data_IF_799895233673
#
_entry.id   IF_799895233673
#
_cell.length_a   1.000
_cell.length_b   1.000
_cell.length_c   1.000
_cell.angle_alpha   90.00
_cell.angle_beta   90.00
_cell.angle_gamma   90.00
#
_symmetry.space_group_name_H-M   'P 1'
#
loop_
_entity.id
_entity.type
_entity.pdbx_description
1 polymer ?
#
# COMPACT_ATOMS: atom_id res chain seq x y z
N UNK A 1 2.46 -16.80 4.64
CA UNK A 1 2.93 -17.19 3.37
C UNK A 1 2.73 -15.89 2.76
N UNK A 2 3.96 -16.32 1.51
CA UNK A 2 4.05 -15.10 0.00
C UNK A 2 3.46 -15.97 -1.14
N UNK A 3 2.92 -15.29 -1.94
CA UNK A 3 2.04 -15.53 -3.43
C UNK A 3 2.78 -14.97 -4.50
N UNK A 4 3.35 -15.55 -5.85
CA UNK A 4 4.18 -14.54 -6.11
C UNK A 4 3.64 -15.10 -7.51
N UNK A 5 2.76 -14.34 -8.31
CA UNK A 5 1.77 -14.52 -9.69
C UNK A 5 2.54 -13.27 -10.28
N UNK A 6 2.15 -13.92 -11.78
CA UNK A 6 2.83 -13.02 -13.08
C UNK A 6 1.72 -12.51 -14.01
N UNK A 7 0.45 -13.10 -13.58
CA UNK A 7 -0.80 -12.69 -14.26
C UNK A 7 -2.07 -12.94 -13.41
N UNK A 8 -2.88 -11.39 -13.62
CA UNK A 8 -3.83 -11.06 -12.48
C UNK A 8 -5.10 -12.49 -12.83
N UNK A 9 -5.28 -13.36 -13.67
CA UNK A 9 -5.98 -14.66 -13.98
C UNK A 9 -5.28 -15.57 -12.63
N UNK A 10 -4.03 -15.37 -12.35
CA UNK A 10 -3.27 -16.29 -11.07
C UNK A 10 -3.41 -16.10 -9.58
N UNK A 11 -4.35 -14.63 -9.72
CA UNK A 11 -4.08 -13.80 -8.46
C UNK A 11 -5.59 -14.77 -7.55
N UNK A 12 -5.52 -14.84 -6.72
CA UNK A 12 -6.20 -15.52 -5.27
C UNK A 12 -7.25 -13.95 -5.00
N UNK A 13 -7.28 -13.18 -5.21
CA UNK A 13 -7.76 -11.58 -5.07
C UNK A 13 -8.13 -11.14 -6.35
N UNK A 14 -7.81 -11.73 -8.12
CA UNK A 14 -9.02 -11.21 -8.89
C UNK A 14 -10.64 -11.96 -8.47
N UNK A 15 -11.66 -11.05 -9.39
CA UNK A 15 -12.57 -11.35 -9.03
C UNK A 15 -13.35 -10.82 -10.43
N UNK A 16 -14.74 -11.30 -10.88
CA UNK A 16 -15.00 -10.81 -12.11
C UNK A 16 -16.37 -9.96 -11.54
N UNK A 17 -16.83 -8.56 -11.76
CA UNK A 17 -17.67 -7.44 -11.64
C UNK A 17 -18.66 -7.59 -12.85
N UNK A 18 -19.95 -7.54 -13.24
CA UNK A 18 -20.39 -7.58 -14.62
C UNK A 18 -19.85 -7.75 -15.50
N UNK A 19 -18.60 -9.15 -15.85
CA UNK A 19 -17.90 -8.86 -16.88
C UNK A 19 -16.93 -8.79 -16.80
N UNK A 20 -16.42 -7.56 -15.80
CA UNK A 20 -15.20 -7.19 -16.07
C UNK A 20 -13.86 -7.57 -15.14
N UNK A 21 -12.91 -7.87 -15.13
CA UNK A 21 -11.95 -7.94 -14.34
C UNK A 21 -11.21 -7.20 -13.55
N UNK A 22 -11.70 -7.76 -12.17
CA UNK A 22 -11.94 -6.19 -11.09
C UNK A 22 -10.68 -6.87 -9.75
N UNK A 23 -9.98 -5.98 -9.09
CA UNK A 23 -8.94 -6.56 -8.22
C UNK A 23 -9.86 -6.37 -6.86
N UNK A 24 -10.23 -7.49 -6.14
CA UNK A 24 -10.88 -6.92 -4.92
C UNK A 24 -9.83 -6.80 -3.54
N UNK A 25 -8.58 -6.66 -3.93
CA UNK A 25 -7.57 -5.45 -2.83
C UNK A 25 -8.34 -4.61 -2.43
N UNK A 26 -8.80 -4.47 -1.20
CA UNK A 26 -9.02 -3.05 -0.74
C UNK A 26 -7.80 -2.20 -0.83
N UNK A 27 -7.07 -1.47 -1.35
CA UNK A 27 -6.27 -0.42 -1.18
C UNK A 27 -6.82 -0.13 0.35
N UNK A 28 -5.65 -0.23 1.35
CA UNK A 28 -6.51 0.77 2.52
C UNK A 28 -6.35 1.91 2.48
N UNK A 29 -7.52 2.39 3.13
CA UNK A 29 -7.91 3.76 3.19
C UNK A 29 -6.59 4.91 4.63
N UNK A 30 -6.25 5.50 3.38
CA UNK A 30 -5.21 6.35 3.72
C UNK A 30 -6.08 7.47 5.28
N UNK A 31 -6.02 6.69 6.33
CA UNK A 31 -6.23 7.79 7.46
C UNK A 31 -5.71 8.93 7.54
N UNK A 32 -6.43 10.44 7.15
CA UNK A 32 -5.78 11.88 7.20
C UNK A 32 -5.30 11.58 8.58
N UNK A 33 -3.63 11.62 8.32
CA UNK A 33 -2.88 12.58 9.54
C UNK A 33 -3.09 14.10 9.58
N UNK A 34 -3.65 14.33 10.56
CA UNK A 34 -3.80 16.14 11.28
C UNK A 34 -2.43 16.72 11.64
N UNK A 35 -2.40 17.75 11.71
CA UNK A 35 -1.44 18.27 11.81
C UNK A 35 -0.61 18.36 13.61
N UNK A 36 -1.62 17.46 13.71
CA UNK A 36 -1.11 16.87 15.18
C UNK A 36 -0.20 16.41 15.35
N UNK A 37 1.26 15.65 16.61
CA UNK A 37 2.27 15.13 16.69
C UNK A 37 2.04 13.82 16.57
N UNK A 38 3.17 12.95 15.95
CA UNK A 38 3.10 12.16 15.39
C UNK A 38 2.82 10.74 15.99
N UNK A 39 1.91 9.96 15.41
CA UNK A 39 1.55 8.80 17.00
C UNK A 39 3.32 8.27 17.88
N UNK A 40 2.74 7.99 18.71
CA UNK A 40 3.95 7.19 19.28
C UNK A 40 4.91 6.04 18.91
N UNK A 41 4.28 5.18 18.16
CA UNK A 41 4.64 4.31 17.11
C UNK A 41 5.26 4.35 15.96
N UNK A 42 5.45 5.42 15.72
CA UNK A 42 6.30 6.51 14.40
C UNK A 42 7.52 6.05 14.64
N UNK A 43 8.07 5.09 13.52
CA UNK A 43 9.88 5.03 14.20
C UNK A 43 10.68 6.06 13.31
N UNK A 44 9.64 6.75 12.05
CA UNK A 44 10.39 8.35 11.53
C UNK A 44 10.04 9.37 12.64
N UNK A 45 11.41 9.55 13.78
CA UNK A 45 11.50 10.61 14.32
C UNK A 45 11.76 11.64 13.80
N UNK A 46 11.20 12.83 13.95
CA UNK A 46 11.99 14.43 13.30
C UNK A 46 13.36 14.42 12.97
N UNK A 47 14.15 12.95 12.82
CA UNK A 47 15.39 13.21 11.81
C UNK A 47 15.22 13.04 10.90
N UNK A 48 16.04 14.30 9.61
CA UNK A 48 15.84 14.74 8.28
C UNK A 48 16.51 12.98 7.97
N UNK A 49 16.06 12.36 7.17
CA UNK A 49 16.36 11.58 6.53
C UNK A 49 16.46 12.11 5.14
N UNK A 50 17.87 12.75 4.85
CA UNK A 50 18.20 13.47 3.68
C UNK A 50 18.34 12.11 2.67
N UNK A 51 17.55 11.57 1.88
CA UNK A 51 17.47 11.06 0.79
C UNK A 51 18.16 11.56 -0.41
N UNK A 52 19.27 11.11 -0.72
CA UNK A 52 20.19 11.73 -2.23
C UNK A 52 20.14 10.50 -2.53
N UNK A 53 19.38 11.04 -3.89
CA UNK A 53 18.98 10.41 -5.55
C UNK A 53 20.44 10.53 -5.98
N UNK A 54 21.08 9.20 -6.04
CA UNK A 54 22.13 9.08 -7.13
C UNK A 54 21.98 8.37 -8.44
N UNK A 55 21.84 9.63 -8.94
CA UNK A 55 21.82 9.36 -10.44
C UNK A 55 23.50 8.94 -10.91
#
# INVERSE_FOLDING_TARGET
MIVVISKCVGCPFMAMADGVRVCNIAIPYQRPIGDEERPTWCKLRKEQVIVRDFK
#
